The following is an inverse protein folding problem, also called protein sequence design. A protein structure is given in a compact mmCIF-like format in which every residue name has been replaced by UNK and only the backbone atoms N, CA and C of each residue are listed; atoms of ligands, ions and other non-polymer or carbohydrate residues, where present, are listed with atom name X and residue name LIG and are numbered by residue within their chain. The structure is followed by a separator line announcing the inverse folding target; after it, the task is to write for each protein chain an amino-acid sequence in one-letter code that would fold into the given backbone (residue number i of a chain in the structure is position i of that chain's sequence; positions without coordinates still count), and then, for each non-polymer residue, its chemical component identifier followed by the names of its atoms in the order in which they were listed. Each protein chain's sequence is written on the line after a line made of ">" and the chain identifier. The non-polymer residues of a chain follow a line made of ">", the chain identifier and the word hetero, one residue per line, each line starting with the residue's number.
data_IF_709133691622
#
_entry.id   IF_709133691622
#
_cell.length_a   1.000
_cell.length_b   1.000
_cell.length_c   1.000
_cell.angle_alpha   90.00
_cell.angle_beta   90.00
_cell.angle_gamma   90.00
#
_symmetry.space_group_name_H-M   'P 1'
#
loop_
_entity.id
_entity.type
_entity.pdbx_description
1 polymer ?
#
# COMPACT_ATOMS: atom_id res chain seq x y z
N UNK A 1 19.05 8.26 8.54
CA UNK A 1 18.75 7.09 8.55
C UNK A 1 19.00 6.60 7.21
N UNK A 2 19.75 5.09 7.28
CA UNK A 2 19.50 4.25 6.11
C UNK A 2 18.74 3.57 5.62
N UNK A 3 18.11 3.06 4.42
CA UNK A 3 17.33 2.20 4.04
C UNK A 3 17.46 0.68 5.12
N UNK A 4 18.61 0.44 5.11
CA UNK A 4 19.05 -0.58 5.88
C UNK A 4 18.76 -0.72 7.33
N UNK A 5 18.42 0.43 8.18
CA UNK A 5 18.89 0.52 9.08
C UNK A 5 16.89 0.60 9.80
N UNK A 6 15.98 0.78 8.59
CA UNK A 6 14.75 0.94 8.43
C UNK A 6 14.38 -0.83 8.42
N UNK A 7 14.91 -1.19 7.24
CA UNK A 7 14.71 -2.75 7.13
C UNK A 7 14.79 -3.43 8.48
N UNK A 8 15.75 -3.40 8.99
CA UNK A 8 16.18 -4.35 11.05
C UNK A 8 14.96 -3.21 11.50
N UNK A 9 14.20 -2.22 11.30
CA UNK A 9 13.25 -1.94 12.61
C UNK A 9 11.84 -2.75 12.08
N UNK A 10 11.55 -2.96 10.98
CA UNK A 10 10.75 -3.21 10.50
C UNK A 10 10.37 -4.83 10.83
N UNK A 11 9.87 -5.19 11.95
CA UNK A 11 8.96 -6.63 12.20
C UNK A 11 7.92 -6.13 12.81
N UNK A 12 6.66 -7.20 12.04
CA UNK A 12 5.24 -7.05 12.33
C UNK A 12 4.96 -7.68 13.59
N UNK A 13 5.83 -7.52 14.70
CA UNK A 13 5.33 -8.05 16.13
C UNK A 13 4.86 -7.40 16.65
N UNK A 14 4.04 -5.89 16.41
CA UNK A 14 3.72 -4.81 17.20
C UNK A 14 3.56 -4.20 16.38
N UNK A 15 2.28 -3.60 16.39
CA UNK A 15 1.75 -2.43 15.13
C UNK A 15 1.63 -1.26 16.32
N UNK A 16 2.95 -0.56 16.62
CA UNK A 16 2.91 0.65 17.19
C UNK A 16 3.55 2.13 16.36
N UNK A 17 3.35 3.10 16.66
CA UNK A 17 3.70 4.28 16.15
C UNK A 17 5.08 4.35 15.68
N UNK A 18 5.95 4.05 16.77
CA UNK A 18 7.33 4.24 16.35
C UNK A 18 7.95 2.93 15.22
N UNK A 19 7.42 1.89 15.23
CA UNK A 19 7.49 1.33 13.69
C UNK A 19 7.06 1.44 12.37
N UNK A 20 6.12 1.97 12.79
CA UNK A 20 5.25 2.54 10.89
C UNK A 20 5.20 3.97 10.66
N UNK A 21 5.33 5.02 11.46
CA UNK A 21 5.46 6.18 11.60
C UNK A 21 7.00 6.90 10.62
N UNK A 22 8.35 6.05 10.46
CA UNK A 22 9.09 6.79 9.93
C UNK A 22 8.73 5.82 8.29
N UNK A 23 8.10 5.22 7.90
CA UNK A 23 7.57 4.57 6.61
C UNK A 23 6.56 4.81 6.13
N UNK A 24 5.37 5.33 6.51
CA UNK A 24 4.11 5.98 6.92
C UNK A 24 4.31 7.87 5.88
N UNK A 25 3.95 7.63 4.89
CA UNK A 25 4.29 9.55 4.25
C UNK A 25 2.71 9.79 4.22
N UNK A 26 2.37 10.16 5.63
CA UNK A 26 0.87 9.87 5.35
C UNK A 26 0.63 11.97 4.87
N UNK A 27 1.70 12.76 5.01
CA UNK A 27 1.72 13.83 4.05
C UNK A 27 1.66 14.00 2.91
N UNK A 28 1.92 12.56 2.25
CA UNK A 28 1.92 12.59 0.88
C UNK A 28 1.20 11.79 0.60
N UNK A 29 0.11 11.70 1.26
CA UNK A 29 -0.90 10.58 0.78
C UNK A 29 -2.18 11.39 0.10
N UNK A 30 -3.02 10.97 -0.59
CA UNK A 30 -4.19 11.47 -1.64
C UNK A 30 -4.95 12.11 -0.66
N UNK A 31 -5.90 12.91 -0.29
CA UNK A 31 -7.25 13.32 0.65
C UNK A 31 -8.15 12.55 -0.10
N UNK A 32 -9.01 11.98 0.99
CA UNK A 32 -10.10 12.23 1.21
C UNK A 32 -11.39 12.71 -0.08
N UNK A 33 -12.27 11.72 -0.82
CA UNK A 33 -12.70 12.21 -1.70
C UNK A 33 -11.98 12.37 -3.21
N UNK A 34 -10.83 12.25 -3.13
CA UNK A 34 -10.05 12.66 -4.77
C UNK A 34 -9.89 11.22 -4.74
N UNK A 35 -9.78 11.37 -6.37
CA UNK A 35 -9.51 9.70 -6.99
C UNK A 35 -7.98 9.64 -6.56
N UNK A 36 -7.82 8.48 -6.01
CA UNK A 36 -6.88 7.50 -6.07
C UNK A 36 -5.84 7.40 -7.19
N UNK A 37 -4.53 7.35 -6.84
CA UNK A 37 -3.55 7.20 -7.75
C UNK A 37 -3.64 5.78 -8.15
N UNK A 38 -3.71 5.88 -9.54
CA UNK A 38 -3.48 4.11 -10.01
C UNK A 38 -2.35 3.69 -10.21
N UNK A 39 -1.84 2.02 -9.86
CA UNK A 39 -0.56 1.35 -9.84
C UNK A 39 -0.78 0.11 -10.21
N UNK A 40 0.26 -0.17 -11.01
CA UNK A 40 0.10 -1.83 -11.34
C UNK A 40 0.03 -2.80 -10.58
N UNK A 41 -0.63 -4.11 -10.54
CA UNK A 41 -1.18 -4.95 -10.16
C UNK A 41 -0.58 -6.09 -10.49
N UNK A 42 -0.68 -7.19 -10.04
CA UNK A 42 -0.36 -8.84 -10.51
C UNK A 42 -1.54 -9.40 -10.03
N UNK A 43 -2.57 -10.12 -10.81
CA UNK A 43 -2.82 -11.26 -10.75
C UNK A 43 -2.35 -12.26 -10.16
N UNK A 44 -3.24 -13.46 -9.07
CA UNK A 44 -2.05 -14.89 -8.55
C UNK A 44 -1.68 -15.60 -9.99
N UNK A 45 -2.06 -15.61 -11.37
CA UNK A 45 -1.88 -16.16 -12.45
C UNK A 45 -0.68 -15.26 -13.47
N UNK A 46 -0.18 -14.57 -12.41
CA UNK A 46 1.15 -13.41 -13.24
C UNK A 46 0.29 -12.44 -14.31
N UNK A 47 -0.19 -12.18 -14.22
CA UNK A 47 -1.22 -11.48 -15.30
C UNK A 47 -1.08 -9.84 -14.67
N UNK A 48 -0.83 -9.29 -15.59
CA UNK A 48 0.02 -7.73 -15.11
C UNK A 48 -1.65 -7.01 -15.10
N UNK A 49 -2.39 -6.17 -13.86
CA UNK A 49 -3.63 -5.37 -14.52
C UNK A 49 -3.20 -3.98 -13.44
N UNK A 50 -4.03 -3.25 -13.44
CA UNK A 50 -4.13 -2.11 -12.78
C UNK A 50 -5.14 -1.73 -11.82
N UNK A 51 -5.09 -0.98 -11.13
CA UNK A 51 -5.45 -0.50 -9.41
C UNK A 51 -7.34 0.44 -10.38
N UNK A 52 -7.05 1.18 -11.43
CA UNK A 52 -7.87 1.96 -12.69
C UNK A 52 -8.89 0.15 -13.17
N UNK A 53 -8.12 -0.28 -14.35
CA UNK A 53 -9.12 -0.88 -14.55
C UNK A 53 -10.16 -1.91 -13.32
N UNK A 54 -9.27 -2.28 -12.30
CA UNK A 54 -10.21 -2.96 -11.42
C UNK A 54 -11.72 -1.94 -10.96
N UNK A 55 -11.20 -0.67 -10.32
CA UNK A 55 -12.14 -0.04 -9.92
C UNK A 55 -13.39 0.90 -11.26
N UNK A 56 -12.76 0.62 -12.06
CA UNK A 56 -13.27 1.29 -13.79
C UNK A 56 -14.74 0.31 -13.72
N UNK A 57 -14.05 -1.41 -13.65
CA UNK A 57 -15.26 -2.32 -13.80
C UNK A 57 -16.26 -2.54 -12.96
N UNK A 58 -16.11 -1.80 -11.78
CA UNK A 58 -16.58 -2.51 -10.37
C UNK A 58 -17.41 -1.09 -9.99
N UNK A 59 -18.50 -1.27 -9.30
CA UNK A 59 -19.54 0.35 -9.22
C UNK A 59 -18.83 0.89 -7.94
N UNK A 60 -18.10 -0.08 -6.84
CA UNK A 60 -17.19 0.15 -5.73
C UNK A 60 -16.58 -0.86 -5.39
N UNK A 61 -15.15 -0.33 -5.10
CA UNK A 61 -13.47 -0.94 -4.87
C UNK A 61 -13.33 -1.04 -3.49
N UNK A 62 -12.78 -1.85 -2.77
CA UNK A 62 -11.90 -2.23 -1.41
C UNK A 62 -11.06 -2.61 -1.48
N UNK A 63 -9.91 -2.15 -1.59
CA UNK A 63 -8.47 -2.47 -1.60
C UNK A 63 -8.15 -2.31 0.23
N UNK A 64 -7.19 -3.47 0.28
CA UNK A 64 -6.98 -4.47 1.53
C UNK A 64 -5.56 -4.72 0.96
N UNK A 65 -4.32 -3.65 2.07
CA UNK A 65 -3.12 -4.21 1.99
C UNK A 65 -2.92 -5.03 3.01
N UNK A 66 -1.90 -6.05 2.01
CA UNK A 66 -1.28 -7.13 3.61
C UNK A 66 0.31 -7.31 2.61
N UNK A 67 0.93 -8.47 3.46
CA UNK A 67 1.61 -8.86 3.15
C UNK A 67 1.60 -10.42 3.72
N UNK A 68 2.44 -11.28 2.68
CA UNK A 68 2.64 -12.82 3.01
C UNK A 68 3.76 -13.23 3.71
N UNK A 69 3.58 -13.58 4.45
CA UNK A 69 5.26 -14.48 5.47
C UNK A 69 6.25 -15.07 5.15
#
# INVERSE_FOLDING_TARGET
>A
MTAADLITRYNYDAFVPDKFMPWMRFEESPPVGQKAPSFPLWRLDETETSLEELWSSHLYTVVEFGSFT
#
